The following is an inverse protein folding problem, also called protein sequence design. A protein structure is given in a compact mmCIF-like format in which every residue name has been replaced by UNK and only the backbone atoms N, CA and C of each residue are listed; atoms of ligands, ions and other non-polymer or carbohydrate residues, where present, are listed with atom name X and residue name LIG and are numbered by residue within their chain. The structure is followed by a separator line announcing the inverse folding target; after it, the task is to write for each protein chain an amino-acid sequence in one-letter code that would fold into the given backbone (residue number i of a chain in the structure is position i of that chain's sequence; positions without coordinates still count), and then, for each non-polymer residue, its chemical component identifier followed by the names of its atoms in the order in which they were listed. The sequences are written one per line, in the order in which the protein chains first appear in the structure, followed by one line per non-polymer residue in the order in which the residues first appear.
data_IF_479846779169
#
_entry.id   IF_479846779169
#
_cell.length_a   1.000
_cell.length_b   1.000
_cell.length_c   1.000
_cell.angle_alpha   90.00
_cell.angle_beta   90.00
_cell.angle_gamma   90.00
#
_symmetry.space_group_name_H-M   'P 1'
#
loop_
_entity.id
_entity.type
_entity.pdbx_description
1 polymer ?
#
# COMPACT_ATOMS: atom_id res chain seq x y z
N UNK A 1 14.77 15.63 -9.94
CA UNK A 1 13.83 15.29 -10.73
C UNK A 1 12.60 14.88 -10.52
N UNK A 2 11.37 15.94 -11.19
CA UNK A 2 9.89 15.33 -10.58
C UNK A 2 9.31 14.86 -11.96
N UNK A 3 9.35 13.59 -12.51
CA UNK A 3 7.88 13.86 -13.62
C UNK A 3 7.00 12.91 -12.77
N UNK A 4 5.97 13.26 -12.84
CA UNK A 4 4.86 12.07 -12.38
C UNK A 4 4.20 12.62 -13.66
N UNK A 5 4.25 11.33 -14.29
CA UNK A 5 3.73 11.06 -15.40
C UNK A 5 2.34 10.40 -15.24
N UNK A 6 1.48 11.28 -14.69
CA UNK A 6 -0.19 11.14 -14.72
C UNK A 6 -0.79 11.81 -16.26
N UNK A 7 -1.31 11.10 -17.31
CA UNK A 7 -1.97 11.86 -18.22
C UNK A 7 -3.63 11.78 -17.48
N UNK A 8 -3.85 11.43 -16.32
CA UNK A 8 -4.99 11.80 -15.55
C UNK A 8 -4.85 12.79 -14.77
N UNK A 9 -3.74 13.21 -14.31
CA UNK A 9 -3.83 14.19 -13.29
C UNK A 9 -4.00 15.50 -14.01
N UNK A 10 -5.36 16.53 -13.31
CA UNK A 10 -5.67 17.82 -14.44
C UNK A 10 -4.70 18.65 -13.55
N UNK A 11 -3.35 18.77 -13.41
CA UNK A 11 -1.65 19.78 -13.05
C UNK A 11 -1.05 19.54 -13.56
N UNK A 12 -0.31 21.07 -13.97
CA UNK A 12 0.51 21.11 -14.69
C UNK A 12 0.46 20.38 -15.58
N UNK A 13 -0.07 20.79 -16.65
CA UNK A 13 -0.16 20.39 -18.30
C UNK A 13 1.26 20.69 -18.85
N UNK A 14 1.33 22.21 -18.76
CA UNK A 14 2.78 22.78 -19.35
C UNK A 14 3.94 22.07 -19.00
N UNK A 15 4.08 21.51 -17.87
CA UNK A 15 5.70 20.53 -17.62
C UNK A 15 5.53 19.40 -17.99
N UNK A 16 4.67 18.70 -18.66
CA UNK A 16 4.90 17.06 -19.09
C UNK A 16 4.57 17.04 -20.71
N UNK A 17 5.32 18.17 -21.43
CA UNK A 17 5.71 18.07 -22.77
C UNK A 17 7.34 17.86 -22.55
N UNK A 18 8.02 17.02 -22.21
CA UNK A 18 9.55 16.81 -22.61
C UNK A 18 9.62 16.28 -23.50
N UNK A 19 9.75 17.18 -24.60
CA UNK A 19 10.25 16.40 -25.98
C UNK A 19 11.56 16.04 -26.24
N UNK A 20 11.50 14.65 -25.92
CA UNK A 20 12.92 13.81 -26.45
C UNK A 20 12.63 12.36 -26.44
N UNK A 21 13.32 11.97 -27.55
CA UNK A 21 12.85 10.71 -28.37
C UNK A 21 13.19 9.56 -26.82
N UNK A 22 12.04 8.60 -26.78
CA UNK A 22 12.40 7.04 -25.58
C UNK A 22 12.00 6.54 -27.08
N UNK A 23 13.13 4.80 -27.02
CA UNK A 23 12.74 4.31 -27.62
C UNK A 23 11.33 3.52 -27.22
N UNK A 24 10.56 2.82 -28.33
CA UNK A 24 9.37 2.31 -28.21
C UNK A 24 9.07 1.13 -27.25
N UNK A 25 10.11 0.15 -27.29
CA UNK A 25 10.12 -0.86 -26.38
C UNK A 25 10.19 -0.54 -25.09
N UNK A 26 11.39 0.54 -24.53
CA UNK A 26 11.35 1.07 -23.52
C UNK A 26 10.45 2.35 -22.85
N UNK A 27 9.54 3.02 -23.89
CA UNK A 27 9.03 3.94 -23.03
C UNK A 27 7.52 2.98 -22.26
N UNK A 28 7.33 4.09 -20.60
CA UNK A 28 5.90 4.06 -20.23
C UNK A 28 6.13 5.65 -19.79
N UNK A 29 4.72 5.65 -19.76
CA UNK A 29 3.91 6.97 -19.03
C UNK A 29 4.96 7.18 -18.32
N UNK A 30 5.52 6.36 -17.14
CA UNK A 30 6.39 6.73 -16.01
C UNK A 30 7.63 6.53 -16.31
N UNK A 31 8.60 7.72 -16.43
CA UNK A 31 9.81 7.80 -16.53
C UNK A 31 10.79 6.65 -15.96
N UNK A 32 10.25 6.57 -14.36
CA UNK A 32 10.84 5.65 -13.52
C UNK A 32 10.90 4.40 -13.86
N UNK A 33 9.60 3.80 -14.54
CA UNK A 33 9.59 2.58 -15.35
C UNK A 33 10.38 2.52 -16.56
N UNK A 34 10.32 3.21 -17.16
CA UNK A 34 11.01 3.22 -18.66
C UNK A 34 12.81 3.19 -18.31
N UNK A 35 13.38 4.07 -16.64
CA UNK A 35 14.61 3.85 -16.44
C UNK A 35 14.54 2.59 -16.03
N UNK A 36 13.71 1.88 -15.61
CA UNK A 36 14.47 0.20 -15.28
C UNK A 36 14.19 -0.50 -16.43
N UNK A 37 13.87 0.01 -16.98
CA UNK A 37 13.12 -0.66 -19.00
C UNK A 37 15.00 -0.74 -19.34
N UNK A 38 15.38 0.42 -19.31
CA UNK A 38 16.43 0.59 -20.39
C UNK A 38 17.68 0.16 -19.34
N UNK A 39 17.94 -0.80 -18.28
CA UNK A 39 18.40 -1.53 -18.11
C UNK A 39 18.82 -3.05 -18.53
N UNK A 40 17.90 -3.22 -19.23
CA UNK A 40 17.29 -4.61 -20.19
C UNK A 40 17.83 -4.44 -21.37
N UNK A 41 17.45 -3.19 -22.12
CA UNK A 41 18.16 -3.05 -23.33
C UNK A 41 19.66 -2.87 -23.17
N UNK A 42 20.18 -2.68 -22.36
CA UNK A 42 21.70 -2.27 -22.13
C UNK A 42 22.46 -3.69 -21.89
N UNK A 43 21.25 -4.68 -21.73
CA UNK A 43 22.33 -6.25 -20.96
C UNK A 43 23.28 -5.67 -19.85
N UNK A 44 22.58 -5.51 -18.79
CA UNK A 44 23.40 -5.17 -17.53
C UNK A 44 23.24 -6.37 -16.65
N UNK A 45 24.53 -6.75 -16.39
CA UNK A 45 24.38 -7.94 -15.18
C UNK A 45 24.15 -7.58 -14.50
N UNK A 46 24.08 -6.59 -13.43
CA UNK A 46 23.96 -6.04 -12.44
C UNK A 46 23.32 -4.66 -12.49
N UNK A 47 22.42 -4.79 -11.54
CA UNK A 47 21.83 -3.33 -11.16
C UNK A 47 21.35 -3.09 -10.13
N UNK A 48 22.39 -1.70 -9.37
CA UNK A 48 22.00 -1.12 -8.00
C UNK A 48 21.29 -0.23 -8.05
N UNK A 49 20.08 0.15 -7.63
CA UNK A 49 19.08 1.43 -8.02
C UNK A 49 17.72 1.60 -7.12
N UNK A 50 17.68 2.90 -7.00
CA UNK A 50 17.31 3.29 -6.06
C UNK A 50 15.49 3.85 -7.14
N UNK A 51 14.55 3.22 -6.14
CA UNK A 51 12.94 3.29 -6.79
C UNK A 51 12.42 3.35 -6.02
N UNK A 52 10.71 3.93 -6.13
CA UNK A 52 9.85 3.71 -5.30
C UNK A 52 9.22 2.31 -5.04
N UNK A 53 9.37 1.77 -4.07
CA UNK A 53 8.77 0.01 -3.42
C UNK A 53 7.32 -0.26 -4.25
N UNK A 54 6.57 1.13 -4.14
CA UNK A 54 5.44 0.86 -5.46
C UNK A 54 5.35 0.70 -6.63
N UNK A 55 6.71 0.47 -7.28
CA UNK A 55 6.75 -0.36 -8.95
C UNK A 55 6.83 -2.16 -8.46
N UNK A 56 7.25 -2.07 -7.41
CA UNK A 56 7.43 -3.90 -7.14
C UNK A 56 6.12 -4.24 -6.65
N UNK A 57 5.70 -3.28 -5.47
CA UNK A 57 4.26 -4.54 -4.80
C UNK A 57 3.14 -3.90 -5.61
N UNK A 58 2.76 -3.34 -6.25
CA UNK A 58 1.55 -2.43 -7.21
C UNK A 58 1.49 -3.57 -8.41
N UNK A 59 0.37 -4.58 -8.35
CA UNK A 59 0.65 -5.48 -9.49
C UNK A 59 0.12 -4.55 -10.77
N UNK A 60 -0.46 -3.32 -11.05
CA UNK A 60 -0.69 -2.41 -12.35
C UNK A 60 0.96 -2.18 -12.15
N UNK A 61 1.53 -1.39 -11.46
CA UNK A 61 2.97 -1.13 -11.93
C UNK A 61 3.75 -1.96 -12.27
N UNK A 62 3.84 -3.31 -11.54
CA UNK A 62 5.00 -4.43 -11.57
C UNK A 62 4.44 -4.60 -13.22
N UNK A 63 3.13 -5.18 -13.51
CA UNK A 63 3.04 -5.45 -14.96
C UNK A 63 3.67 -4.63 -16.20
N UNK A 64 4.11 -3.48 -15.57
CA UNK A 64 4.49 -2.13 -16.64
C UNK A 64 6.03 -2.52 -16.47
N UNK A 65 6.35 -3.03 -15.74
CA UNK A 65 7.86 -3.54 -15.86
C UNK A 65 8.43 -4.07 -16.94
N UNK A 66 7.72 -4.91 -17.23
CA UNK A 66 8.07 -6.14 -18.41
C UNK A 66 8.83 -6.74 -18.65
N UNK A 67 10.00 -6.39 -19.95
CA UNK A 67 11.15 -7.42 -19.56
C UNK A 67 11.76 -7.39 -18.95
N UNK A 68 11.75 -5.93 -18.21
CA UNK A 68 13.01 -5.81 -16.97
C UNK A 68 12.13 -6.88 -15.76
N UNK A 69 11.21 -7.81 -15.52
CA UNK A 69 10.98 -8.29 -14.86
C UNK A 69 10.93 -9.63 -15.31
N UNK A 70 10.90 -10.24 -16.55
CA UNK A 70 11.14 -11.40 -17.26
C UNK A 70 12.41 -11.21 -17.05
N UNK A 71 13.55 -10.86 -17.29
CA UNK A 71 15.19 -10.71 -17.79
C UNK A 71 15.95 -10.12 -16.13
N UNK A 72 14.96 -10.32 -15.41
CA UNK A 72 15.90 -9.61 -13.62
C UNK A 72 15.14 -10.03 -12.46
N UNK A 73 15.98 -10.69 -11.81
CA UNK A 73 15.97 -11.13 -10.31
C UNK A 73 15.86 -10.12 -9.30
N UNK A 74 15.32 -9.61 -8.03
CA UNK A 74 16.00 -9.10 -6.87
C UNK A 74 16.77 -9.57 -6.01
N UNK A 75 17.57 -9.61 -5.93
CA UNK A 75 18.75 -10.41 -5.16
C UNK A 75 19.02 -10.04 -3.77
N UNK A 76 18.54 -8.61 -3.53
CA UNK A 76 19.28 -7.62 -1.67
C UNK A 76 17.71 -6.61 -2.10
N UNK A 77 17.52 -6.05 -1.54
CA UNK A 77 16.47 -5.08 -1.56
C UNK A 77 16.31 -4.59 0.41
N UNK A 78 16.75 -2.63 -0.16
CA UNK A 78 16.88 -2.56 1.63
C UNK A 78 15.67 -1.32 1.54
N UNK A 79 14.76 -1.37 2.22
CA UNK A 79 13.51 0.03 2.50
C UNK A 79 14.45 1.43 3.33
N UNK A 80 14.30 2.05 2.51
CA UNK A 80 14.54 3.70 2.96
C UNK A 80 13.46 4.38 3.40
N UNK A 81 12.99 5.50 4.24
CA UNK A 81 12.10 6.30 3.92
C UNK A 81 12.11 7.45 3.06
N UNK A 82 11.40 7.57 2.04
CA UNK A 82 11.86 9.38 1.51
C UNK A 82 11.76 10.18 1.70
N UNK A 83 11.81 10.32 3.20
CA UNK A 83 12.22 11.77 3.98
C UNK A 83 13.74 11.57 4.27
N UNK A 84 14.35 10.98 4.17
CA UNK A 84 16.20 10.69 3.71
C UNK A 84 16.39 11.94 2.43
N UNK A 85 15.75 11.81 1.77
CA UNK A 85 15.90 13.14 0.82
C UNK A 85 14.78 14.13 0.82
N UNK A 86 15.02 15.27 1.49
CA UNK A 86 14.50 16.30 1.83
C UNK A 86 14.11 17.13 0.87
N UNK A 87 14.55 17.40 -0.15
CA UNK A 87 14.40 18.08 -1.55
C UNK A 87 12.88 17.45 -1.93
N UNK A 88 12.65 16.05 -2.02
CA UNK A 88 11.43 15.24 -2.48
C UNK A 88 10.51 14.82 -2.04
N UNK A 89 10.49 15.27 -0.11
CA UNK A 89 9.52 14.54 0.23
C UNK A 89 8.85 15.70 0.92
N UNK A 90 7.59 16.17 0.11
CA UNK A 90 7.34 17.47 0.96
C UNK A 90 5.92 17.02 1.59
N UNK A 91 5.19 15.84 2.26
CA UNK A 91 4.04 15.91 2.75
C UNK A 91 4.98 14.23 3.60
N UNK A 92 4.05 13.24 3.20
CA UNK A 92 3.93 11.96 3.51
C UNK A 92 5.47 11.18 3.04
N UNK A 93 6.14 10.37 3.85
CA UNK A 93 6.80 9.53 3.62
C UNK A 93 6.55 8.02 3.13
N UNK A 94 6.98 7.98 1.99
CA UNK A 94 6.66 6.41 1.63
C UNK A 94 8.29 5.91 1.19
N UNK A 95 7.67 4.32 1.13
CA UNK A 95 9.24 3.52 0.79
C UNK A 95 9.63 3.69 -0.23
N UNK A 96 11.22 3.78 -0.27
CA UNK A 96 11.80 4.02 -1.47
C UNK A 96 12.83 2.59 -1.40
N UNK A 97 13.26 1.52 -2.00
CA UNK A 97 14.31 0.49 -1.97
C UNK A 97 15.17 0.96 -3.16
N UNK A 98 16.23 0.55 -1.94
CA UNK A 98 17.76 0.24 -2.67
C UNK A 98 17.40 -0.93 -3.40
N UNK A 99 17.30 -1.55 -4.30
CA UNK A 99 17.57 -2.91 -4.62
C UNK A 99 18.78 -3.31 -5.78
N UNK A 100 18.89 -4.01 -5.10
CA UNK A 100 19.92 -4.98 -6.33
C UNK A 100 19.81 -6.19 -6.65
N UNK A 101 19.71 -5.78 -8.58
CA UNK A 101 19.45 -6.74 -9.35
C UNK A 101 20.14 -7.64 -10.39
N UNK A 102 20.07 -9.00 -10.35
CA UNK A 102 21.00 -10.03 -11.31
C UNK A 102 20.01 -10.22 -12.58
N UNK A 103 21.08 -10.18 -13.79
CA UNK A 103 20.21 -10.51 -14.67
C UNK A 103 19.99 -12.26 -14.79
N UNK A 104 18.51 -12.97 -15.14
CA UNK A 104 17.95 -13.98 -14.65
C UNK A 104 16.90 -14.71 -15.75
N UNK A 105 17.14 -15.37 -16.43
CA UNK A 105 16.01 -15.88 -17.55
C UNK A 105 15.19 -16.36 -17.12
N UNK A 106 14.82 -16.49 -15.73
CA UNK A 106 13.64 -16.79 -15.49
C UNK A 106 12.43 -15.63 -14.54
N UNK A 107 13.33 -14.42 -14.45
CA UNK A 107 13.24 -13.03 -14.04
C UNK A 107 12.43 -13.22 -12.54
N UNK A 108 11.16 -12.64 -12.35
CA UNK A 108 10.32 -12.07 -11.35
C UNK A 108 8.82 -12.19 -11.37
N UNK A 109 8.46 -13.29 -10.89
CA UNK A 109 7.16 -12.80 -10.57
C UNK A 109 6.16 -11.82 -9.67
N UNK A 110 4.91 -11.93 -9.50
CA UNK A 110 4.36 -10.73 -8.88
C UNK A 110 4.42 -11.82 -7.54
N UNK A 111 4.15 -12.70 -7.62
CA UNK A 111 4.39 -13.89 -6.16
C UNK A 111 5.37 -13.90 -5.66
N UNK A 112 6.39 -14.28 -6.59
CA UNK A 112 7.94 -13.63 -6.01
C UNK A 112 8.39 -12.49 -5.25
N UNK A 113 7.56 -11.56 -6.14
CA UNK A 113 7.80 -10.13 -4.65
C UNK A 113 6.95 -10.61 -3.59
N UNK A 114 5.71 -10.68 -4.12
CA UNK A 114 4.76 -10.96 -2.84
C UNK A 114 5.81 -11.96 -1.23
N UNK A 115 6.61 -12.72 -1.99
CA UNK A 115 6.95 -13.71 -0.89
C UNK A 115 8.57 -12.65 -0.55
N UNK A 116 9.28 -12.32 -1.22
CA UNK A 116 10.58 -11.20 -1.11
C UNK A 116 10.35 -10.51 0.40
N UNK A 117 11.61 -10.83 0.85
CA UNK A 117 11.90 -9.82 2.30
C UNK A 117 12.94 -8.71 2.56
N UNK A 118 11.94 -7.80 2.44
CA UNK A 118 12.67 -6.41 2.11
C UNK A 118 13.36 -6.46 3.41
N UNK A 119 14.83 -5.66 3.92
CA UNK A 119 15.35 -5.34 4.82
C UNK A 119 15.07 -4.10 4.99
N UNK A 120 15.18 -3.36 6.67
CA UNK A 120 14.96 -2.14 7.05
C UNK A 120 16.01 -0.86 7.41
N UNK A 121 16.02 -0.30 6.93
CA UNK A 121 16.78 0.79 7.16
C UNK A 121 16.63 1.41 8.85
N UNK A 122 17.89 1.03 9.55
CA UNK A 122 17.61 1.53 10.87
C UNK A 122 17.39 0.27 12.12
N UNK A 123 16.40 -0.49 11.24
CA UNK A 123 15.93 -1.76 12.25
C UNK A 123 17.17 -2.81 12.26
N UNK A 124 17.85 -2.96 11.22
CA UNK A 124 18.82 -4.12 10.99
C UNK A 124 20.16 -4.19 11.35
N UNK A 125 20.16 -3.27 11.88
CA UNK A 125 21.88 -2.34 12.12
C UNK A 125 22.54 -3.07 13.75
N UNK A 126 21.21 -3.67 14.18
CA UNK A 126 22.27 -4.31 15.80
C UNK A 126 22.73 -5.11 15.82
N UNK A 127 22.35 -5.87 14.98
CA UNK A 127 22.92 -7.54 14.59
C UNK A 127 23.78 -7.81 13.17
N UNK A 128 24.86 -6.55 12.84
CA UNK A 128 25.78 -6.64 11.79
C UNK A 128 27.08 -6.92 12.36
N UNK A 129 27.95 -8.11 12.29
CA UNK A 129 29.43 -8.01 13.12
C UNK A 129 29.31 -9.32 12.42
N UNK A 130 29.19 -10.34 11.03
CA UNK A 130 29.86 -10.64 10.52
C UNK A 130 29.54 -10.56 9.03
N UNK A 131 30.44 -10.64 7.61
CA UNK A 131 30.42 -10.87 6.53
C UNK A 131 29.25 -12.19 6.55
N UNK A 132 28.11 -11.91 5.92
CA UNK A 132 27.46 -13.32 5.61
C UNK A 132 27.51 -13.16 4.01
N UNK A 133 28.69 -14.11 3.88
CA UNK A 133 28.59 -14.63 2.04
C UNK A 133 27.37 -14.70 1.81
N UNK A 134 27.20 -14.53 0.61
CA UNK A 134 25.66 -14.35 0.07
C UNK A 134 25.23 -15.36 -0.73
N UNK A 135 24.51 -16.11 0.42
CA UNK A 135 23.79 -17.46 0.20
C UNK A 135 22.50 -16.66 -0.49
N UNK A 136 22.41 -17.61 -1.76
CA UNK A 136 21.19 -17.14 -2.13
C UNK A 136 20.18 -18.24 -1.31
N UNK A 137 18.97 -17.04 -1.24
CA UNK A 137 17.56 -17.30 0.31
C UNK A 137 18.01 -17.47 1.38
N UNK A 138 19.32 -16.64 2.03
CA UNK A 138 19.82 -16.48 3.99
C UNK A 138 18.43 -15.18 4.20
N UNK A 139 16.95 -15.48 5.18
CA UNK A 139 16.33 -15.46 5.69
C UNK A 139 16.51 -14.29 6.82
N UNK A 140 16.78 -13.22 6.64
CA UNK A 140 16.93 -12.12 7.67
C UNK A 140 15.41 -12.18 8.97
N UNK A 141 15.76 -11.85 9.88
CA UNK A 141 15.60 -12.46 10.90
C UNK A 141 14.23 -11.18 11.29
N UNK A 142 14.78 -9.75 10.59
CA UNK A 142 14.13 -8.74 10.87
C UNK A 142 13.55 -8.10 9.24
N UNK A 143 12.45 -7.91 8.73
CA UNK A 143 12.00 -7.21 7.27
C UNK A 143 10.83 -7.62 6.88
N UNK A 144 10.62 -6.88 6.28
CA UNK A 144 8.99 -6.65 5.51
C UNK A 144 9.14 -7.71 4.36
N UNK A 145 7.68 -8.34 4.49
CA UNK A 145 7.35 -8.99 3.58
C UNK A 145 5.90 -8.84 2.88
N UNK A 146 5.29 -9.02 1.98
CA UNK A 146 3.60 -8.59 1.33
C UNK A 146 3.02 -9.94 2.41
N UNK A 147 3.81 -10.71 2.01
CA UNK A 147 2.77 -12.30 2.20
C UNK A 147 2.98 -12.90 3.79
N UNK A 148 3.20 -11.49 4.55
CA UNK A 148 2.85 -11.86 6.35
C UNK A 148 1.66 -11.16 6.52
N UNK A 149 0.70 -10.60 5.81
CA UNK A 149 -0.13 -10.28 5.76
C UNK A 149 -1.56 -10.54 4.94
N UNK A 150 -2.58 -9.67 5.64
CA UNK A 150 -3.47 -9.99 4.87
C UNK A 150 -4.42 -8.70 4.41
N UNK A 151 -5.27 -8.53 3.43
CA UNK A 151 -5.85 -6.79 2.88
C UNK A 151 -7.14 -7.22 3.00
N UNK A 152 -7.01 -5.95 3.06
CA UNK A 152 -8.89 -5.56 2.93
C UNK A 152 -9.54 -6.02 1.46
N UNK A 153 -8.64 -6.16 0.72
CA UNK A 153 -9.15 -6.25 -0.69
C UNK A 153 -9.74 -7.62 -0.57
N UNK A 154 -9.58 -8.74 0.62
CA UNK A 154 -10.11 -9.92 0.09
C UNK A 154 -11.99 -9.71 0.50
N UNK A 155 -12.14 -8.55 0.94
CA UNK A 155 -13.46 -8.45 2.06
C UNK A 155 -13.70 -7.77 1.25
N UNK A 156 -13.83 -6.11 0.96
CA UNK A 156 -14.48 -5.53 0.42
C UNK A 156 -13.93 -4.40 -1.09
N UNK A 157 -14.95 -4.32 -1.67
CA UNK A 157 -14.65 -3.14 -2.70
C UNK A 157 -14.34 -1.95 -1.93
N UNK A 158 -12.93 -1.49 -3.51
CA UNK A 158 -11.69 -0.59 -2.98
C UNK A 158 -12.46 0.96 -4.01
N UNK A 159 -13.19 0.17 -5.07
CA UNK A 159 -13.79 1.21 -6.37
C UNK A 159 -14.73 1.08 -6.46
N UNK A 160 -15.16 2.30 -6.89
CA UNK A 160 -17.31 2.03 -7.33
C UNK A 160 -16.99 1.07 -8.27
N UNK A 161 -18.09 0.35 -8.47
CA UNK A 161 -18.46 -0.86 -9.67
C UNK A 161 -19.60 0.24 -9.96
N UNK A 162 -19.21 0.00 -11.70
CA UNK A 162 -20.32 0.55 -12.71
C UNK A 162 -22.27 -0.19 -12.42
N UNK A 163 -22.35 -1.56 -11.87
CA UNK A 163 -23.32 -2.35 -11.63
C UNK A 163 -23.83 -1.61 -10.12
N UNK A 164 -23.16 -1.17 -9.06
CA UNK A 164 -23.74 -0.87 -7.80
C UNK A 164 -24.31 0.54 -8.33
N UNK A 165 -25.75 0.91 -8.44
CA UNK A 165 -26.22 2.13 -8.43
C UNK A 165 -26.53 2.67 -7.27
N UNK A 166 -27.02 3.88 -6.72
CA UNK A 166 -27.54 4.06 -5.29
C UNK A 166 -29.24 3.94 -5.32
N UNK A 167 -30.20 3.01 -4.74
CA UNK A 167 -31.51 2.82 -4.72
C UNK A 167 -31.46 3.98 -3.35
N UNK A 168 -31.95 5.01 -3.91
CA UNK A 168 -32.47 6.26 -2.88
C UNK A 168 -33.39 6.25 -2.05
N UNK A 169 -32.73 6.57 -0.59
CA UNK A 169 -33.38 6.48 0.76
C UNK A 169 -32.41 5.65 1.95
N UNK A 170 -31.81 4.58 1.08
CA UNK A 170 -31.32 3.42 2.25
C UNK A 170 -30.17 2.82 1.60
N UNK A 171 -29.52 3.68 1.05
CA UNK A 171 -27.74 3.47 0.49
C UNK A 171 -26.80 3.93 1.18
N UNK A 172 -25.56 3.61 1.48
CA UNK A 172 -24.51 4.22 1.93
C UNK A 172 -23.58 4.15 1.21
N UNK A 173 -22.86 4.91 1.93
CA UNK A 173 -21.49 5.60 0.71
C UNK A 173 -20.44 5.36 1.34
N UNK A 174 -19.20 4.80 1.13
CA UNK A 174 -17.58 4.89 1.09
C UNK A 174 -17.05 5.80 0.01
N UNK A 175 -16.15 6.21 0.46
CA UNK A 175 -15.23 7.07 -0.79
C UNK A 175 -13.99 5.97 -1.07
N UNK A 176 -13.95 5.52 -2.41
CA UNK A 176 -12.61 5.21 -2.50
C UNK A 176 -11.25 4.98 -1.93
N UNK A 177 -11.12 3.58 -1.85
CA UNK A 177 -9.74 3.42 -1.36
C UNK A 177 -8.67 3.17 -2.14
N UNK A 178 -7.58 3.49 -2.42
CA UNK A 178 -6.35 3.01 -2.95
C UNK A 178 -5.62 2.47 -1.97
N UNK A 179 -4.22 3.10 -1.33
CA UNK A 179 -3.25 2.37 -0.61
C UNK A 179 -3.06 3.45 0.87
N UNK A 180 -2.88 2.68 1.72
CA UNK A 180 -2.45 3.43 3.09
C UNK A 180 -2.67 4.98 3.04
N UNK A 181 -1.60 5.54 2.29
CA UNK A 181 -1.09 6.86 1.74
C UNK A 181 -2.08 7.75 1.69
N UNK A 182 -2.99 6.96 0.56
CA UNK A 182 -4.12 7.84 -0.27
C UNK A 182 -5.91 7.67 1.04
N UNK A 183 -5.43 6.59 1.98
CA UNK A 183 -6.43 6.45 2.78
C UNK A 183 -6.34 7.97 3.87
N UNK A 184 -4.60 7.91 4.33
CA UNK A 184 -4.78 9.10 5.21
C UNK A 184 -5.20 9.91 4.81
N UNK A 185 -5.60 10.66 3.83
CA UNK A 185 -6.01 12.36 2.79
C UNK A 185 -7.43 11.89 2.59
N UNK A 186 -8.15 10.99 2.37
CA UNK A 186 -9.37 11.25 2.03
C UNK A 186 -10.71 10.67 3.01
N UNK A 187 -11.67 11.62 2.84
CA UNK A 187 -12.80 10.89 3.43
C UNK A 187 -12.75 9.24 3.75
N UNK A 188 -13.98 9.11 4.53
CA UNK A 188 -14.24 7.58 4.75
C UNK A 188 -16.09 6.97 4.22
N UNK A 189 -16.49 7.72 5.05
CA UNK A 189 -18.09 7.38 5.04
C UNK A 189 -17.98 8.67 4.09
N UNK A 190 -19.25 8.82 3.58
CA UNK A 190 -19.94 10.08 2.80
C UNK A 190 -21.18 9.84 2.53
N UNK A 191 -21.90 10.96 2.78
CA UNK A 191 -23.44 11.38 2.82
C UNK A 191 -23.92 11.62 0.79
N UNK A 192 -22.94 11.91 -0.01
CA UNK A 192 -23.33 12.12 -0.76
C UNK A 192 -23.20 11.16 -2.10
N UNK A 193 -23.95 10.55 -3.28
CA UNK A 193 -23.33 9.44 -4.32
C UNK A 193 -22.21 10.20 -4.84
N UNK A 194 -21.48 9.98 -5.76
CA UNK A 194 -20.41 10.85 -7.05
C UNK A 194 -19.51 9.31 -6.84
N UNK A 195 -19.39 9.97 -8.63
CA UNK A 195 -18.13 9.04 -9.53
C UNK A 195 -17.12 8.37 -8.89
N UNK A 196 -16.85 9.00 -7.18
CA UNK A 196 -15.47 8.09 -6.62
C UNK A 196 -16.05 7.64 -5.33
N UNK A 197 -17.82 7.16 -5.22
CA UNK A 197 -18.17 6.61 -4.15
C UNK A 197 -18.65 4.97 -4.27
N UNK A 198 -18.28 4.19 -3.72
CA UNK A 198 -18.34 2.97 -3.34
C UNK A 198 -20.33 2.88 -2.72
N UNK A 199 -21.11 2.41 -3.02
CA UNK A 199 -22.20 2.16 -2.79
C UNK A 199 -22.03 0.84 -2.42
N UNK A 200 -22.00 0.63 -0.65
CA UNK A 200 -21.94 0.05 0.46
C UNK A 200 -22.77 -0.91 -0.06
N UNK A 201 -22.38 -2.47 0.27
CA UNK A 201 -23.13 -3.58 0.63
C UNK A 201 -23.22 -4.06 2.19
N UNK A 202 -24.29 -3.58 2.32
CA UNK A 202 -24.44 -3.61 4.22
C UNK A 202 -24.00 -4.56 4.73
N UNK A 203 -23.97 -5.99 3.85
CA UNK A 203 -23.73 -7.36 4.45
C UNK A 203 -22.14 -7.04 5.22
N UNK A 204 -21.30 -6.13 4.19
CA UNK A 204 -20.47 -6.03 4.63
C UNK A 204 -19.83 -4.71 5.29
N UNK A 205 -20.72 -3.90 5.56
CA UNK A 205 -20.55 -2.69 6.65
C UNK A 205 -19.82 -2.40 7.54
N UNK A 206 -19.61 -4.01 8.39
CA UNK A 206 -18.07 -4.02 9.80
C UNK A 206 -16.97 -3.94 9.09
N UNK A 207 -16.81 -4.45 8.05
CA UNK A 207 -15.43 -4.27 7.17
C UNK A 207 -15.16 -2.52 6.95
N UNK A 208 -16.19 -1.97 6.55
CA UNK A 208 -15.95 -0.28 6.28
C UNK A 208 -16.10 0.56 7.42
N UNK A 209 -16.39 0.07 8.59
CA UNK A 209 -16.41 0.50 10.09
C UNK A 209 -14.72 0.11 10.22
N UNK A 210 -14.20 -0.71 9.82
CA UNK A 210 -13.05 -1.33 9.98
C UNK A 210 -11.73 -0.05 9.60
N UNK A 211 -12.07 -0.24 7.92
CA UNK A 211 -11.18 1.04 7.42
C UNK A 211 -11.31 1.84 8.25
N UNK A 212 -12.72 2.72 8.58
CA UNK A 212 -12.60 4.41 9.19
C UNK A 212 -11.95 4.00 10.37
N UNK A 213 -11.95 3.11 11.43
CA UNK A 213 -11.35 3.04 12.68
C UNK A 213 -9.90 3.11 11.72
N UNK A 214 -9.39 1.78 10.83
CA UNK A 214 -7.76 1.86 10.80
C UNK A 214 -7.40 2.79 10.47
N UNK A 215 -8.33 4.09 9.30
CA UNK A 215 -7.61 5.22 9.34
C UNK A 215 -6.78 6.33 10.35
N UNK A 216 -7.75 5.88 11.51
CA UNK A 216 -7.61 6.97 12.83
C UNK A 216 -6.76 6.64 13.64
N UNK A 217 -6.05 5.04 13.25
CA UNK A 217 -4.98 4.73 13.89
C UNK A 217 -3.74 4.35 13.13
N UNK A 218 -3.76 4.72 11.69
CA UNK A 218 -2.30 5.05 10.94
C UNK A 218 -0.90 5.57 11.24
N UNK A 219 -1.72 6.57 12.55
CA UNK A 219 0.08 6.58 13.16
C UNK A 219 0.92 5.63 14.07
N UNK A 220 -0.01 4.81 14.32
CA UNK A 220 1.20 3.42 14.85
C UNK A 220 1.78 2.59 13.62
N UNK A 221 1.59 3.09 12.03
CA UNK A 221 2.19 2.13 11.56
C UNK A 221 3.61 2.72 10.61
N UNK A 222 4.51 2.19 10.29
CA UNK A 222 5.88 2.57 10.12
C UNK A 222 5.36 3.11 8.71
N UNK A 223 6.69 3.59 7.71
CA UNK A 223 6.32 4.23 6.68
C UNK A 223 5.98 3.43 5.54
N UNK A 224 6.95 1.95 5.65
CA UNK A 224 6.66 0.89 4.67
C UNK A 224 5.57 0.80 4.24
N UNK A 225 4.60 0.55 4.97
CA UNK A 225 3.31 0.30 4.50
C UNK A 225 2.41 1.32 3.75
N UNK A 226 2.92 2.43 3.91
CA UNK A 226 2.22 3.87 2.76
C UNK A 226 1.82 3.14 1.26
N UNK A 227 2.52 2.56 1.00
CA UNK A 227 1.92 1.83 -0.26
C UNK A 227 1.20 0.29 -0.38
N UNK A 228 1.13 0.10 0.51
CA UNK A 228 0.05 -0.96 0.85
C UNK A 228 -1.03 -1.26 0.84
N UNK A 229 -2.51 -2.12 0.48
CA UNK A 229 -3.40 -2.36 0.99
C UNK A 229 -3.74 -1.63 2.31
N UNK A 230 -5.05 -1.79 2.81
CA UNK A 230 -5.10 -1.64 4.14
C UNK A 230 -5.44 -2.89 4.66
N UNK A 231 -4.21 -3.19 5.73
CA UNK A 231 -4.13 -4.56 6.61
C UNK A 231 -5.44 -4.77 7.35
N UNK A 232 -5.53 -6.38 7.57
CA UNK A 232 -6.34 -6.86 7.97
C UNK A 232 -5.74 -8.22 8.57
N UNK A 233 -6.46 -8.64 10.16
CA UNK A 233 -6.68 -10.08 10.39
C UNK A 233 -7.86 -10.40 10.57
N UNK A 234 -8.37 -10.80 9.61
CA UNK A 234 -10.36 -11.27 9.76
C UNK A 234 -10.73 -11.80 11.11
N UNK A 235 -10.10 -12.97 10.98
CA UNK A 235 -9.71 -13.23 12.72
C UNK A 235 -10.14 -12.75 13.45
N UNK A 236 -9.30 -11.99 13.98
CA UNK A 236 -8.72 -10.92 14.83
C UNK A 236 -9.64 -9.87 14.77
N UNK A 237 -10.12 -9.18 13.76
CA UNK A 237 -11.32 -8.32 13.71
C UNK A 237 -12.68 -8.80 14.00
N UNK A 238 -12.94 -10.34 13.89
CA UNK A 238 -14.26 -10.89 13.86
C UNK A 238 -14.47 -10.95 15.55
N UNK A 239 -13.45 -11.24 16.32
CA UNK A 239 -13.10 -10.60 17.77
C UNK A 239 -12.89 -9.62 18.23
N UNK A 240 -13.04 -8.50 17.85
CA UNK A 240 -12.93 -7.22 18.30
C UNK A 240 -13.86 -6.20 17.28
N UNK A 241 -14.69 -6.76 16.92
CA UNK A 241 -15.82 -6.45 15.74
C UNK A 241 -16.96 -5.35 16.06
N UNK A 242 -17.03 -5.60 17.49
CA UNK A 242 -18.02 -4.60 18.58
C UNK A 242 -17.55 -3.40 18.81
N UNK A 243 -16.16 -3.33 18.75
CA UNK A 243 -15.12 -2.39 19.13
C UNK A 243 -15.29 -1.47 18.01
N UNK A 244 -14.91 -2.06 16.95
CA UNK A 244 -15.13 -1.03 15.81
C UNK A 244 -16.27 -0.52 14.99
N UNK A 245 -17.33 -0.85 15.28
CA UNK A 245 -19.09 -0.65 14.88
C UNK A 245 -19.06 0.82 16.22
N UNK A 246 -18.94 -0.18 17.58
CA UNK A 246 -19.28 1.30 18.42
C UNK A 246 -18.17 2.56 18.35
N UNK A 247 -17.21 2.29 17.91
CA UNK A 247 -16.52 3.51 17.89
C UNK A 247 -16.87 4.41 16.29
N UNK A 248 -17.39 3.65 15.30
CA UNK A 248 -17.33 3.99 13.77
C UNK A 248 -18.67 4.85 14.59
N UNK A 249 -20.08 4.18 14.78
CA UNK A 249 -21.15 4.85 15.30
C UNK A 249 -21.08 6.21 16.20
N UNK A 250 -19.90 6.48 16.77
CA UNK A 250 -19.72 7.71 17.26
C UNK A 250 -19.18 8.51 16.33
N UNK A 251 -18.28 8.07 15.65
CA UNK A 251 -17.90 9.18 14.62
C UNK A 251 -19.26 9.64 13.44
N UNK A 252 -19.62 8.56 13.23
CA UNK A 252 -21.35 8.77 12.59
C UNK A 252 -22.21 8.01 12.85
N UNK A 253 -22.82 8.99 13.36
CA UNK A 253 -24.17 8.88 14.26
C UNK A 253 -25.17 8.07 13.40
N UNK A 254 -25.38 8.74 12.17
CA UNK A 254 -26.80 8.02 11.19
C UNK A 254 -26.08 6.71 11.06
N UNK A 255 -24.97 6.10 10.80
CA UNK A 255 -24.75 4.66 11.26
C UNK A 255 -25.39 3.71 11.98
N UNK A 256 -26.22 4.26 13.35
CA UNK A 256 -26.80 3.67 14.32
C UNK A 256 -27.86 2.61 13.80
N UNK A 257 -28.52 3.43 12.81
CA UNK A 257 -29.67 2.23 12.28
C UNK A 257 -29.42 0.89 12.10
N UNK A 258 -28.29 0.95 11.16
CA UNK A 258 -27.58 0.30 10.35
C UNK A 258 -27.11 -0.98 10.89
N UNK A 259 -26.32 -0.67 11.92
CA UNK A 259 -25.82 -1.43 12.75
C UNK A 259 -26.71 -2.08 14.21
N UNK A 260 -27.76 -3.16 13.44
CA UNK A 260 -28.11 -4.09 14.61
C UNK A 260 -27.79 -4.35 16.22
N UNK A 261 -26.28 -3.41 16.62
CA UNK A 261 -26.04 -4.00 17.69
C UNK A 261 -26.07 -2.28 18.72
N UNK A 262 -25.88 -2.71 19.82
CA UNK A 262 -25.56 -1.64 21.36
C UNK A 262 -24.63 -1.10 20.97
N UNK A 263 -24.20 -0.20 21.10
CA UNK A 263 -22.48 0.45 21.35
C UNK A 263 -21.95 -0.06 22.42
N UNK A 264 -20.89 -0.59 22.93
CA UNK A 264 -20.34 -0.83 24.67
C UNK A 264 -19.32 0.60 24.75
N UNK A 265 -19.31 0.50 25.96
CA UNK A 265 -18.87 2.02 26.44
C UNK A 265 -17.66 2.34 25.60
N UNK A 266 -17.53 3.92 25.57
CA UNK A 266 -16.09 4.53 25.20
C UNK A 266 -14.70 4.07 25.45
N UNK A 267 -14.31 3.74 26.75
CA UNK A 267 -13.36 3.38 27.27
C UNK A 267 -13.31 1.45 27.01
N UNK A 268 -14.10 1.14 26.72
CA UNK A 268 -13.87 -0.36 26.59
C UNK A 268 -13.83 -0.68 25.17
N UNK A 269 -14.28 -0.09 23.79
CA UNK A 269 -13.68 0.24 22.66
C UNK A 269 -12.51 0.36 22.64
N UNK A 270 -11.70 1.55 23.03
CA UNK A 270 -11.21 2.20 22.80
C UNK A 270 -9.73 1.19 23.12
N UNK A 271 -10.19 0.78 24.31
CA UNK A 271 -8.77 -0.80 25.29
C UNK A 271 -9.05 -1.83 24.18
N UNK A 272 -9.82 -2.16 23.65
CA UNK A 272 -10.14 -3.38 22.54
C UNK A 272 -9.75 -2.68 21.16
N UNK A 273 -9.22 -1.50 20.53
CA UNK A 273 -8.92 -1.12 19.69
C UNK A 273 -7.23 -0.86 19.82
N UNK A 274 -7.30 -0.41 20.77
CA UNK A 274 -5.39 -0.53 21.32
C UNK A 274 -5.01 -1.63 21.26
N UNK A 275 -5.76 -2.90 21.90
CA UNK A 275 -4.97 -4.25 21.88
C UNK A 275 -4.97 -4.92 20.65
N UNK A 276 -6.28 -4.57 19.55
CA UNK A 276 -6.08 -5.29 18.40
C UNK A 276 -5.09 -4.57 17.80
N UNK A 277 -5.11 -3.48 17.27
CA UNK A 277 -3.89 -2.85 16.37
C UNK A 277 -2.33 -3.26 17.32
N UNK A 278 -2.16 -3.66 18.40
CA UNK A 278 -0.83 -3.82 19.06
C UNK A 278 -0.63 -5.43 18.71
N UNK A 279 -1.50 -6.07 18.49
CA UNK A 279 -1.43 -7.29 18.06
C UNK A 279 -1.42 -7.75 16.51
N UNK A 280 -2.23 -6.93 15.84
CA UNK A 280 -2.23 -6.73 14.01
C UNK A 280 -0.48 -6.41 13.49
N UNK A 281 0.17 -5.17 14.31
CA UNK A 281 0.84 -5.19 13.91
C UNK A 281 1.94 -5.30 14.37
N UNK A 282 2.24 -6.11 15.34
CA UNK A 282 3.26 -6.76 16.40
C UNK A 282 4.42 -6.19 16.66
N UNK A 283 5.71 -6.90 16.20
CA UNK A 283 6.75 -6.32 15.77
C UNK A 283 6.98 -4.64 14.89
N UNK A 284 5.95 -4.73 14.02
CA UNK A 284 6.17 -3.74 13.12
C UNK A 284 5.37 -2.20 13.78
N UNK A 285 4.17 -2.56 15.13
CA UNK A 285 4.17 -1.21 15.84
C UNK A 285 5.05 -0.21 16.07
N UNK A 286 4.48 1.06 15.76
CA UNK A 286 5.43 2.59 16.43
C UNK A 286 5.20 2.82 18.03
#
# INVERSE_FOLDING_TARGET
MQSRHEPTSLIRHNIKDVDFDIDEDIVCRDLGISFLRSYNKLQADLICVLHPLSYLIKPTNFKLLKEFTANYRIIDGLLISSWEFPESAKHTPFPIVLALYERDTQGMTYSFIRSFRFRIAGKDNKKRAAPIKPQRGAMSIGGFCLSDFDYITGYIDKYPKKENRPTYDDSLFFWTMRDINALKRNRTFVESYSANTIVIDKRKLDYYAYVDVFKRNLHRLPFYFGNCDVLINDDLFKKYKLCFISDTVRHHPFLKKHFQIHPIEKQQAASGLDMYFKLLFGKHHL
#
